data_IF_144814544134
#
_entry.id   IF_144814544134
#
_cell.length_a   1.000
_cell.length_b   1.000
_cell.length_c   1.000
_cell.angle_alpha   90.00
_cell.angle_beta   90.00
_cell.angle_gamma   90.00
#
_symmetry.space_group_name_H-M   'P 1'
#
loop_
_entity.id
_entity.type
_entity.pdbx_description
1 polymer ?
#
# COMPACT_ATOMS: atom_id res chain seq x y z
N UNK A 1 37.05 -18.48 43.13
CA UNK A 1 36.52 -19.52 41.93
C UNK A 1 35.65 -18.27 41.90
N UNK A 2 35.59 -17.28 41.03
CA UNK A 2 34.23 -16.47 40.25
C UNK A 2 34.66 -15.73 39.47
N UNK A 3 34.38 -16.30 38.04
CA UNK A 3 34.39 -15.33 36.60
C UNK A 3 33.46 -15.09 36.40
N UNK A 4 33.85 -13.23 36.32
CA UNK A 4 32.76 -12.87 35.38
C UNK A 4 33.53 -12.47 33.71
N UNK A 5 32.36 -13.21 32.73
CA UNK A 5 32.27 -12.55 31.84
C UNK A 5 32.48 -11.67 31.08
N UNK A 6 33.58 -10.96 30.30
CA UNK A 6 33.07 -10.03 29.03
C UNK A 6 33.19 -10.22 27.70
N UNK A 7 32.27 -10.10 26.75
CA UNK A 7 31.88 -10.37 25.74
C UNK A 7 32.07 -8.98 24.81
N UNK A 8 33.31 -9.29 24.16
CA UNK A 8 33.75 -7.78 22.94
C UNK A 8 32.37 -7.54 21.92
N UNK A 9 32.92 -6.46 21.67
CA UNK A 9 31.60 -5.92 19.96
C UNK A 9 32.63 -6.41 19.10
N UNK A 10 32.24 -7.06 18.18
CA UNK A 10 32.81 -7.24 17.06
C UNK A 10 32.30 -6.80 15.47
N UNK A 11 33.27 -5.39 15.52
CA UNK A 11 33.61 -4.53 14.12
C UNK A 11 34.01 -5.80 13.14
N UNK A 12 33.17 -5.75 11.93
CA UNK A 12 34.03 -6.16 10.55
C UNK A 12 34.24 -4.96 9.43
N UNK A 13 35.39 -4.58 9.49
CA UNK A 13 35.75 -3.79 8.37
C UNK A 13 36.23 -4.23 7.13
N UNK A 14 35.86 -4.52 6.00
CA UNK A 14 36.73 -5.46 5.16
C UNK A 14 37.60 -4.14 4.05
N UNK A 15 38.74 -3.88 4.14
CA UNK A 15 39.46 -3.11 2.91
C UNK A 15 40.18 -4.03 1.97
N UNK A 16 39.36 -3.34 0.67
CA UNK A 16 39.95 -4.31 -0.51
C UNK A 16 40.88 -3.28 -1.28
N UNK A 17 42.21 -3.28 -1.54
CA UNK A 17 43.00 -1.59 -2.52
C UNK A 17 42.91 -3.15 -3.17
N UNK A 18 42.77 -2.67 -4.61
CA UNK A 18 43.90 -2.79 -6.04
C UNK A 18 43.43 -2.35 -6.94
N UNK A 19 44.81 -1.25 -7.38
CA UNK A 19 45.06 -0.06 -8.25
C UNK A 19 44.95 -1.18 -9.69
N UNK A 20 44.60 -0.91 -10.33
CA UNK A 20 44.93 -1.27 -12.31
C UNK A 20 44.28 -0.04 -12.68
N UNK A 21 45.94 0.70 -13.43
CA UNK A 21 45.15 1.81 -14.68
C UNK A 21 45.29 0.93 -15.84
N UNK A 22 44.11 1.25 -16.18
CA UNK A 22 43.64 0.67 -17.89
C UNK A 22 43.66 2.41 -18.70
N UNK A 23 44.05 2.65 -19.24
CA UNK A 23 43.97 3.84 -20.48
C UNK A 23 43.10 3.22 -22.17
N UNK A 24 42.21 4.06 -22.03
CA UNK A 24 41.29 4.09 -23.61
C UNK A 24 40.26 5.21 -23.33
N UNK A 25 40.74 6.34 -24.01
CA UNK A 25 39.94 6.73 -25.35
C UNK A 25 38.36 6.89 -25.10
N UNK A 26 37.57 8.01 -25.13
CA UNK A 26 36.75 8.62 -25.62
C UNK A 26 35.52 8.69 -24.96
N UNK A 27 35.55 8.61 -23.72
CA UNK A 27 33.65 8.91 -23.39
C UNK A 27 33.49 9.88 -22.46
N UNK A 28 32.56 10.91 -23.01
CA UNK A 28 32.18 12.22 -22.48
C UNK A 28 32.37 12.50 -20.85
N UNK A 29 33.48 12.89 -20.04
CA UNK A 29 33.64 12.61 -18.93
C UNK A 29 32.78 13.29 -18.07
N UNK A 30 31.94 12.71 -17.42
CA UNK A 30 31.15 12.85 -16.32
C UNK A 30 32.06 13.54 -15.45
N UNK A 31 32.08 14.92 -14.96
CA UNK A 31 32.85 15.85 -14.33
C UNK A 31 32.25 15.70 -12.94
N UNK A 32 32.82 14.71 -12.34
CA UNK A 32 32.22 14.68 -10.84
C UNK A 32 33.83 15.68 -9.91
N UNK A 33 33.09 16.83 -9.72
CA UNK A 33 34.08 17.49 -8.49
C UNK A 33 33.82 17.07 -7.80
N UNK A 34 34.87 16.85 -6.61
CA UNK A 34 34.21 16.32 -5.61
C UNK A 34 34.40 17.24 -4.56
N UNK A 35 33.20 17.89 -4.72
CA UNK A 35 32.36 18.85 -3.81
C UNK A 35 30.64 18.50 -4.01
N UNK A 36 30.41 17.91 -2.86
CA UNK A 36 28.88 17.80 -2.48
C UNK A 36 28.12 16.60 -3.42
N UNK A 37 28.98 15.05 -2.52
CA UNK A 37 27.95 14.15 -2.86
C UNK A 37 26.49 14.08 -1.92
N UNK A 38 25.40 14.98 -2.14
CA UNK A 38 24.30 14.77 -1.37
C UNK A 38 22.90 14.43 -1.99
N UNK A 39 22.92 14.24 -3.23
CA UNK A 39 22.03 13.39 -4.10
C UNK A 39 22.75 13.29 -5.62
N UNK A 40 21.46 12.48 -5.85
CA UNK A 40 21.67 11.88 -7.63
C UNK A 40 20.83 12.09 -8.36
N UNK A 41 20.57 11.60 -9.49
CA UNK A 41 19.65 11.91 -10.63
C UNK A 41 19.29 13.18 -11.12
N UNK A 42 18.43 12.88 -12.07
CA UNK A 42 18.16 14.24 -13.01
C UNK A 42 16.75 14.74 -12.86
N UNK A 43 16.75 16.37 -13.01
CA UNK A 43 15.19 17.33 -12.84
C UNK A 43 14.54 16.81 -14.13
N UNK A 44 13.18 16.44 -13.86
CA UNK A 44 12.34 16.45 -15.14
C UNK A 44 11.05 17.14 -14.64
N UNK A 45 10.31 17.15 -16.07
CA UNK A 45 9.18 17.84 -15.43
C UNK A 45 8.10 16.90 -14.85
N UNK A 46 6.79 17.12 -13.99
CA UNK A 46 6.16 15.90 -12.67
C UNK A 46 5.59 15.20 -13.89
N UNK A 47 5.33 13.82 -13.70
CA UNK A 47 4.49 13.12 -14.50
C UNK A 47 2.80 13.29 -13.96
N UNK A 48 2.94 13.98 -13.04
CA UNK A 48 1.17 14.89 -13.36
C UNK A 48 1.29 16.17 -12.65
N UNK A 49 -0.24 16.99 -13.28
CA UNK A 49 -0.39 18.40 -13.25
C UNK A 49 -0.34 18.58 -11.51
N UNK A 50 0.87 19.11 -10.88
CA UNK A 50 0.86 19.83 -9.20
C UNK A 50 -0.43 20.56 -9.12
N UNK A 51 -0.94 21.34 -10.25
CA UNK A 51 -1.85 22.13 -10.41
C UNK A 51 -3.20 21.77 -9.63
N UNK A 52 -3.35 20.99 -9.95
CA UNK A 52 -4.69 19.92 -9.68
C UNK A 52 -5.37 20.28 -8.29
N UNK A 53 -6.30 20.70 -8.63
CA UNK A 53 -7.35 20.70 -7.34
C UNK A 53 -7.57 19.01 -6.57
N UNK A 54 -6.46 18.70 -5.95
CA UNK A 54 -5.99 16.66 -5.94
C UNK A 54 -7.59 16.66 -4.79
N UNK A 55 -7.72 17.08 -3.97
CA UNK A 55 -8.97 16.51 -3.14
C UNK A 55 -10.23 16.84 -3.84
N UNK A 56 -10.26 17.09 -5.00
CA UNK A 56 -11.53 17.30 -5.86
C UNK A 56 -11.11 16.28 -6.99
N UNK A 57 -10.66 16.42 -8.14
CA UNK A 57 -9.63 15.83 -8.92
C UNK A 57 -8.87 14.84 -9.29
N UNK A 58 -8.16 15.11 -7.80
CA UNK A 58 -7.34 13.38 -7.59
C UNK A 58 -6.09 14.03 -8.11
N UNK A 59 -4.81 13.26 -8.01
CA UNK A 59 -3.55 13.95 -8.47
C UNK A 59 -3.27 13.39 -10.15
N UNK A 60 -4.50 12.63 -10.81
CA UNK A 60 -4.31 12.27 -12.16
C UNK A 60 -3.96 11.06 -11.88
N UNK A 61 -4.36 10.15 -13.05
CA UNK A 61 -3.31 9.14 -13.19
C UNK A 61 -2.42 8.77 -14.79
N UNK A 62 -1.50 9.25 -14.73
CA UNK A 62 -0.81 9.28 -16.24
C UNK A 62 -0.31 7.64 -16.38
N UNK A 63 -0.12 6.84 -15.26
CA UNK A 63 0.26 5.56 -15.50
C UNK A 63 -0.15 4.65 -15.41
N UNK A 64 -1.66 4.81 -15.23
CA UNK A 64 -2.96 3.58 -15.20
C UNK A 64 -3.16 2.82 -14.06
N UNK A 65 -1.99 3.11 -12.81
CA UNK A 65 -2.13 2.66 -11.54
C UNK A 65 -3.25 2.75 -11.11
N UNK A 66 -4.16 1.24 -10.58
CA UNK A 66 -5.66 1.11 -10.15
C UNK A 66 -4.73 1.34 -8.39
N UNK A 67 -5.52 -0.08 -7.80
CA UNK A 67 -5.17 -0.77 -6.80
C UNK A 67 -3.76 -1.11 -6.47
N UNK A 68 -3.64 -1.72 -7.97
CA UNK A 68 -2.42 -2.12 -8.36
C UNK A 68 -1.44 -1.33 -9.39
N UNK A 69 -0.03 -1.54 -9.62
CA UNK A 69 0.73 -0.93 -10.72
C UNK A 69 0.98 -2.39 -11.76
N UNK A 70 0.23 -3.89 -11.23
CA UNK A 70 0.92 -4.73 -11.81
C UNK A 70 -0.63 -5.40 -12.40
N UNK A 71 -0.74 -5.91 -13.44
CA UNK A 71 -1.82 -6.96 -13.51
C UNK A 71 -2.13 -7.75 -12.63
N UNK A 72 -3.59 -8.42 -12.25
CA UNK A 72 -4.08 -8.53 -11.51
C UNK A 72 -4.05 -10.24 -11.69
N UNK A 73 -3.37 -10.64 -12.52
CA UNK A 73 -3.05 -12.09 -12.76
C UNK A 73 -1.24 -12.66 -12.92
N UNK A 74 -0.89 -11.09 -12.77
CA UNK A 74 0.76 -11.51 -13.04
C UNK A 74 1.21 -12.34 -11.84
N UNK A 75 2.40 -13.25 -12.25
CA UNK A 75 3.17 -13.95 -11.13
C UNK A 75 4.26 -12.89 -10.30
N UNK A 76 4.81 -13.77 -9.03
CA UNK A 76 5.20 -12.58 -8.35
C UNK A 76 6.45 -12.48 -9.63
N UNK A 77 7.21 -13.00 -9.91
CA UNK A 77 8.36 -12.89 -10.79
C UNK A 77 7.84 -11.64 -12.29
N UNK A 78 7.15 -11.76 -12.22
CA UNK A 78 6.41 -10.35 -12.91
C UNK A 78 6.27 -9.62 -12.75
N UNK A 79 5.43 -9.19 -11.64
CA UNK A 79 5.50 -8.71 -10.76
C UNK A 79 6.92 -7.17 -10.02
N UNK A 80 7.82 -8.22 -9.85
CA UNK A 80 9.15 -7.58 -9.21
C UNK A 80 10.07 -7.19 -10.42
N UNK A 81 9.44 -7.69 -11.78
CA UNK A 81 9.90 -7.14 -13.06
C UNK A 81 9.42 -6.38 -13.69
N UNK A 82 8.36 -5.82 -13.61
CA UNK A 82 8.28 -4.42 -13.34
C UNK A 82 8.05 -3.50 -12.26
N UNK A 83 8.30 -4.22 -11.14
CA UNK A 83 8.81 -2.82 -10.36
C UNK A 83 10.56 -2.62 -10.30
N UNK A 84 11.23 -3.51 -10.54
CA UNK A 84 12.59 -3.60 -10.57
C UNK A 84 12.70 -2.75 -12.20
N UNK A 85 11.93 -2.31 -13.24
CA UNK A 85 12.15 -0.89 -14.28
C UNK A 85 11.82 0.46 -14.22
N UNK A 86 11.11 0.82 -12.79
CA UNK A 86 10.30 1.29 -12.31
C UNK A 86 11.59 3.15 -11.88
N UNK A 87 11.34 3.97 -12.62
CA UNK A 87 12.20 5.37 -12.58
C UNK A 87 12.33 5.69 -11.10
N UNK A 88 13.27 6.39 -10.34
CA UNK A 88 12.85 6.96 -9.06
C UNK A 88 11.48 7.94 -9.25
N UNK A 89 11.12 8.52 -10.44
CA UNK A 89 9.78 9.74 -10.48
C UNK A 89 8.56 8.44 -10.82
N UNK A 90 8.45 7.63 -11.08
CA UNK A 90 7.61 6.53 -10.72
C UNK A 90 7.60 5.97 -9.71
N UNK A 91 8.30 5.84 -9.06
CA UNK A 91 8.32 5.31 -7.50
C UNK A 91 7.72 6.01 -6.69
N UNK A 92 8.46 7.60 -6.95
CA UNK A 92 7.89 8.97 -6.05
C UNK A 92 6.02 8.92 -6.09
N UNK A 93 5.72 8.96 -7.45
CA UNK A 93 4.55 9.02 -8.19
C UNK A 93 3.47 8.17 -7.54
N UNK A 94 4.08 6.67 -7.21
CA UNK A 94 3.55 5.54 -6.83
C UNK A 94 2.23 5.78 -5.28
N UNK A 95 4.09 6.25 -4.56
CA UNK A 95 3.81 7.20 -3.18
C UNK A 95 2.92 7.58 -2.84
N UNK A 96 3.04 9.20 -3.91
CA UNK A 96 1.95 10.27 -3.55
C UNK A 96 0.64 9.70 -4.08
N UNK A 97 0.13 8.85 -4.91
CA UNK A 97 -0.88 8.66 -5.01
C UNK A 97 -1.65 7.94 -4.03
N UNK A 98 -0.64 6.73 -3.56
CA UNK A 98 -1.26 6.54 -2.08
C UNK A 98 -2.00 7.40 -0.73
N UNK A 99 -0.81 8.27 -0.98
CA UNK A 99 -1.14 9.74 -0.03
C UNK A 99 -1.98 10.21 -0.35
N UNK A 100 -2.28 10.43 -1.31
CA UNK A 100 -3.77 11.00 -1.92
C UNK A 100 -5.15 10.64 -1.96
N UNK A 101 -5.11 9.37 -2.77
CA UNK A 101 -6.39 8.67 -1.92
C UNK A 101 -6.95 8.46 -0.50
N UNK A 102 -5.88 8.20 0.36
CA UNK A 102 -6.22 8.18 1.80
C UNK A 102 -5.89 9.52 2.59
N UNK A 103 -5.46 10.66 1.96
CA UNK A 103 -5.57 12.20 2.54
C UNK A 103 -5.91 12.53 3.48
N UNK A 104 -7.38 12.78 3.40
CA UNK A 104 -8.14 13.19 4.77
C UNK A 104 -7.70 12.81 5.98
N UNK A 105 -7.70 11.38 5.88
CA UNK A 105 -7.33 10.04 6.85
C UNK A 105 -6.09 10.61 7.00
N UNK A 106 -4.93 10.46 6.63
CA UNK A 106 -3.13 10.76 6.57
C UNK A 106 -2.92 12.36 7.25
N UNK A 107 -3.59 13.26 6.77
CA UNK A 107 -3.45 14.56 7.15
C UNK A 107 -4.13 14.89 8.58
N UNK A 108 -5.27 13.58 8.90
CA UNK A 108 -5.88 14.08 9.95
C UNK A 108 -4.65 13.31 11.29
N UNK A 109 -4.39 12.15 10.75
CA UNK A 109 -3.74 11.08 11.75
C UNK A 109 -2.31 11.28 12.44
N UNK A 110 -1.99 11.99 11.29
CA UNK A 110 -0.38 12.36 11.78
C UNK A 110 -0.86 13.78 12.00
N UNK A 111 -1.49 14.67 11.69
CA UNK A 111 -1.58 16.47 12.11
C UNK A 111 -0.95 16.98 10.93
N UNK A 112 -1.14 17.16 9.91
CA UNK A 112 -0.15 17.95 8.86
C UNK A 112 -1.35 18.03 7.73
N UNK A 113 -1.39 19.47 7.73
CA UNK A 113 -2.10 20.28 5.87
C UNK A 113 -1.77 20.35 5.55
N UNK A 114 -0.19 20.11 5.26
CA UNK A 114 0.48 20.38 4.22
C UNK A 114 0.64 19.01 3.19
N UNK A 115 0.19 18.88 2.33
CA UNK A 115 0.28 17.77 1.46
C UNK A 115 1.99 17.33 0.85
N UNK A 116 2.30 18.61 0.51
CA UNK A 116 3.70 18.39 0.02
C UNK A 116 4.55 17.95 1.22
N UNK A 117 4.42 18.29 2.20
CA UNK A 117 5.02 17.91 3.39
C UNK A 117 5.20 16.70 3.91
N UNK A 118 3.87 16.53 4.31
CA UNK A 118 3.68 14.93 3.90
C UNK A 118 4.19 14.21 3.33
N UNK A 119 3.84 14.23 1.69
CA UNK A 119 4.81 13.31 1.16
C UNK A 119 6.09 13.82 1.36
N UNK A 120 6.95 14.47 1.56
CA UNK A 120 8.00 14.99 1.73
C UNK A 120 8.55 13.93 2.58
N UNK A 121 7.98 13.88 3.93
CA UNK A 121 7.99 12.72 5.05
C UNK A 121 7.95 11.85 4.65
N UNK A 122 7.68 10.84 3.73
CA UNK A 122 7.17 9.69 3.03
C UNK A 122 8.29 9.58 1.99
N UNK A 123 8.60 10.52 1.31
CA UNK A 123 10.14 10.58 0.30
C UNK A 123 10.93 9.85 1.39
N UNK A 124 11.20 11.08 2.39
CA UNK A 124 12.28 10.83 3.60
C UNK A 124 12.59 9.40 3.85
N UNK A 125 11.18 8.69 4.49
CA UNK A 125 11.40 7.59 4.51
C UNK A 125 11.28 6.31 3.63
N UNK A 126 11.20 6.52 2.20
CA UNK A 126 11.54 5.83 0.94
C UNK A 126 12.95 5.95 0.74
N UNK A 127 13.80 7.19 0.79
CA UNK A 127 15.36 7.36 0.61
C UNK A 127 16.29 6.70 2.38
N UNK A 128 15.87 6.69 3.43
CA UNK A 128 16.23 5.83 4.64
C UNK A 128 16.36 4.32 4.65
N UNK A 129 14.93 3.84 3.90
CA UNK A 129 14.50 2.55 3.55
C UNK A 129 15.13 1.91 2.10
N UNK A 130 14.84 2.27 0.66
CA UNK A 130 15.52 1.87 -0.15
C UNK A 130 15.86 3.08 -1.04
N UNK A 131 16.44 3.85 -0.61
CA UNK A 131 16.84 4.39 -1.42
C UNK A 131 16.09 5.04 -2.89
N UNK A 132 14.87 4.98 -2.58
CA UNK A 132 13.85 5.28 -3.54
C UNK A 132 14.19 4.62 -4.57
N UNK A 133 14.47 3.10 -4.33
CA UNK A 133 14.99 2.47 -5.85
C UNK A 133 16.05 2.90 -6.56
N UNK A 134 17.60 2.94 -5.94
CA UNK A 134 18.76 3.60 -6.31
C UNK A 134 19.13 2.13 -7.01
N UNK A 135 20.05 2.11 -8.15
CA UNK A 135 20.95 0.86 -8.73
C UNK A 135 20.61 0.62 -9.76
N UNK A 136 18.77 1.39 -10.04
CA UNK A 136 18.68 0.44 -11.38
C UNK A 136 17.09 -0.47 -11.06
N UNK A 137 17.25 -0.96 -9.91
CA UNK A 137 15.55 -1.79 -9.03
C UNK A 137 14.93 -1.52 -8.78
N UNK A 138 14.22 0.01 -9.27
CA UNK A 138 12.94 0.62 -8.28
C UNK A 138 12.41 0.23 -6.98
N UNK A 139 11.07 -0.11 -7.32
CA UNK A 139 10.60 -0.63 -6.01
C UNK A 139 10.51 -1.79 -5.69
N UNK A 140 11.48 -2.56 -6.25
CA UNK A 140 11.93 -4.33 -6.19
C UNK A 140 13.06 -4.37 -5.36
N UNK A 141 12.69 -3.92 -3.99
CA UNK A 141 13.68 -4.20 -3.05
C UNK A 141 13.01 -4.75 -1.68
N UNK A 142 13.91 -6.20 -1.26
CA UNK A 142 13.40 -6.84 -0.41
C UNK A 142 14.19 -7.45 0.63
N UNK A 143 14.24 -7.68 1.77
CA UNK A 143 14.88 -7.91 2.84
C UNK A 143 14.75 -8.92 3.74
N UNK A 144 15.33 -9.44 4.83
CA UNK A 144 15.52 -11.05 5.44
C UNK A 144 14.19 -11.84 4.79
N UNK A 145 14.42 -12.40 3.33
CA UNK A 145 14.23 -13.41 2.81
C UNK A 145 14.48 -14.90 3.01
N UNK A 146 15.97 -14.36 3.18
CA UNK A 146 16.68 -15.42 3.53
C UNK A 146 16.33 -16.72 4.66
N UNK A 147 15.61 -15.53 5.53
CA UNK A 147 15.19 -16.81 6.49
C UNK A 147 13.60 -17.49 6.38
N UNK A 148 13.12 -17.53 5.00
CA UNK A 148 12.31 -18.00 4.40
C UNK A 148 10.87 -17.16 4.65
N UNK A 149 9.72 -17.45 3.26
CA UNK A 149 8.84 -16.78 3.47
C UNK A 149 8.15 -16.71 4.49
N UNK A 150 7.87 -14.98 5.15
CA UNK A 150 7.01 -14.88 5.93
C UNK A 150 7.26 -15.12 7.41
N UNK A 151 8.57 -15.30 7.69
CA UNK A 151 9.05 -16.47 9.21
C UNK A 151 9.69 -15.13 10.12
N UNK A 152 10.75 -14.29 9.16
CA UNK A 152 11.29 -13.32 10.06
C UNK A 152 9.88 -12.25 9.91
N UNK A 153 9.43 -11.20 10.74
CA UNK A 153 8.91 -10.04 11.40
C UNK A 153 9.68 -8.86 10.30
N UNK A 154 10.81 -9.14 10.00
CA UNK A 154 11.71 -7.87 9.12
C UNK A 154 11.36 -8.37 8.13
N UNK A 155 11.13 -9.79 7.37
CA UNK A 155 10.75 -9.54 5.81
C UNK A 155 9.83 -8.36 5.51
N UNK A 156 10.94 -7.33 4.57
CA UNK A 156 10.18 -6.74 3.86
C UNK A 156 10.33 -6.53 2.95
N UNK A 157 9.28 -5.33 1.55
CA UNK A 157 9.66 -4.97 0.24
C UNK A 157 9.60 -3.64 0.23
N UNK A 158 9.52 -3.03 -0.71
CA UNK A 158 9.00 -1.71 -1.61
C UNK A 158 9.89 -0.52 -1.20
N UNK A 159 9.50 0.17 -2.06
CA UNK A 159 9.90 1.84 -1.32
C UNK A 159 10.07 2.11 0.10
N UNK A 160 8.73 1.30 0.80
CA UNK A 160 8.98 2.18 2.39
C UNK A 160 9.67 0.99 3.32
N UNK A 161 10.18 -0.10 2.83
CA UNK A 161 10.30 -1.92 3.02
C UNK A 161 9.42 -2.02 3.80
N UNK A 162 7.95 -2.18 3.62
CA UNK A 162 6.55 -2.47 4.35
C UNK A 162 7.32 -4.23 4.78
N UNK A 163 6.89 -4.07 6.21
CA UNK A 163 6.79 -5.68 6.71
C UNK A 163 6.37 -6.61 6.42
N UNK A 164 6.26 -7.75 6.65
CA UNK A 164 5.09 -8.34 6.75
C UNK A 164 4.18 -8.38 7.81
N UNK A 165 4.65 -8.00 8.75
CA UNK A 165 3.57 -7.27 9.77
C UNK A 165 2.45 -6.61 9.81
N UNK A 166 2.61 -6.04 8.56
CA UNK A 166 1.21 -4.78 8.18
C UNK A 166 0.37 -5.71 7.43
N UNK A 167 0.46 -6.95 7.02
CA UNK A 167 -0.49 -7.25 6.19
C UNK A 167 -1.69 -8.61 7.00
N UNK A 168 -2.58 -8.67 6.88
CA UNK A 168 -3.46 -9.63 7.13
C UNK A 168 -2.57 -10.49 7.06
N UNK A 169 -3.30 -11.99 7.56
CA UNK A 169 -3.04 -13.31 7.49
C UNK A 169 -1.81 -14.06 7.34
N UNK A 170 -1.03 -12.80 8.04
CA UNK A 170 0.53 -13.18 8.04
C UNK A 170 1.20 -14.11 9.40
N UNK A 171 2.09 -14.50 9.76
CA UNK A 171 2.26 -15.30 10.96
C UNK A 171 1.81 -15.09 12.40
N UNK A 172 0.49 -15.63 12.85
CA UNK A 172 -0.27 -15.53 13.99
C UNK A 172 0.34 -15.25 15.27
N UNK A 173 2.03 -15.24 15.36
CA UNK A 173 2.35 -14.84 16.10
C UNK A 173 3.12 -13.65 16.39
N UNK A 174 2.81 -12.94 15.02
CA UNK A 174 3.30 -11.48 15.06
C UNK A 174 1.95 -10.26 15.93
N UNK A 175 2.37 -9.31 16.10
CA UNK A 175 1.14 -8.24 17.09
C UNK A 175 0.32 -8.59 15.74
N UNK A 176 -0.55 -8.17 16.33
CA UNK A 176 -2.25 -7.32 14.90
C UNK A 176 -2.08 -5.99 14.66
N UNK A 177 -2.46 -5.36 13.45
CA UNK A 177 -2.64 -4.36 13.54
C UNK A 177 -3.85 -4.18 12.88
N UNK A 178 -4.67 -3.89 13.99
CA UNK A 178 -6.53 -4.35 13.45
C UNK A 178 -6.88 -2.56 13.77
N UNK A 179 -5.85 -1.47 14.54
CA UNK A 179 -6.15 -0.68 14.73
C UNK A 179 -6.59 1.04 13.79
N UNK A 180 -6.12 0.26 13.17
CA UNK A 180 -6.45 1.12 11.16
C UNK A 180 -7.52 0.45 10.48
N UNK A 181 -9.14 0.65 10.73
CA UNK A 181 -10.29 -0.02 10.09
C UNK A 181 -9.99 1.14 9.02
N UNK A 182 -10.16 2.27 8.51
CA UNK A 182 -10.11 2.94 7.66
C UNK A 182 -9.30 2.63 6.76
N UNK A 183 -8.60 1.50 6.35
CA UNK A 183 -7.59 1.86 5.07
C UNK A 183 -7.61 0.30 5.00
N UNK A 184 -8.29 -0.28 4.08
CA UNK A 184 -7.75 -1.82 3.96
C UNK A 184 -6.49 -2.71 4.24
N UNK A 185 -6.68 -3.60 4.88
CA UNK A 185 -5.68 -4.40 5.42
C UNK A 185 -5.24 -5.80 4.29
N UNK A 186 -4.55 -5.54 3.65
CA UNK A 186 -4.19 -6.65 2.39
C UNK A 186 -3.89 -8.14 3.16
N UNK A 187 -4.16 -8.98 2.64
CA UNK A 187 -3.91 -10.59 3.14
C UNK A 187 -2.38 -10.74 2.60
N UNK A 188 -1.38 -11.35 3.33
CA UNK A 188 -0.25 -11.57 2.83
C UNK A 188 0.38 -13.21 2.20
N UNK A 189 0.12 -12.38 0.49
CA UNK A 189 0.37 -13.27 -0.35
C UNK A 189 1.70 -12.64 -1.18
N UNK A 190 1.77 -13.46 -1.92
CA UNK A 190 3.51 -12.80 -3.17
C UNK A 190 2.41 -11.61 -3.70
N UNK A 191 1.63 -11.85 -4.63
CA UNK A 191 0.83 -10.74 -5.49
C UNK A 191 0.78 -9.59 -4.68
N UNK A 192 0.26 -9.71 -3.28
CA UNK A 192 -0.41 -8.46 -2.28
C UNK A 192 1.39 -7.68 -1.78
N UNK A 193 2.27 -8.73 -1.53
CA UNK A 193 3.80 -8.18 -0.76
C UNK A 193 4.36 -7.54 -2.18
N UNK A 194 4.80 -8.30 -2.98
CA UNK A 194 5.43 -7.67 -4.03
C UNK A 194 4.93 -6.76 -5.06
N UNK A 195 3.58 -6.12 -5.09
CA UNK A 195 2.43 -5.03 -6.16
C UNK A 195 3.10 -3.64 -5.18
N UNK A 196 3.76 -2.85 -5.89
CA UNK A 196 4.51 -1.66 -5.24
C UNK A 196 2.98 -0.74 -4.67
N UNK A 197 1.89 -0.33 -5.41
CA UNK A 197 1.31 0.18 -4.77
C UNK A 197 0.60 -0.98 -3.39
N UNK A 198 0.10 -1.66 -3.45
CA UNK A 198 -0.34 -2.42 -2.10
C UNK A 198 0.86 -2.50 -0.93
N UNK A 199 2.33 -2.28 -1.58
CA UNK A 199 3.34 -2.38 -0.23
C UNK A 199 3.35 -1.17 -0.18
N UNK A 200 3.41 0.16 -0.64
CA UNK A 200 3.22 1.26 -0.03
C UNK A 200 2.05 1.94 0.71
N UNK A 201 0.54 1.19 0.35
CA UNK A 201 -0.34 1.40 1.27
C UNK A 201 -0.52 0.72 2.81
N UNK A 202 -0.35 -0.52 2.32
CA UNK A 202 0.68 -1.45 3.46
C UNK A 202 1.16 -0.47 4.22
N UNK A 203 2.42 -0.19 3.55
CA UNK A 203 3.50 0.88 4.72
C UNK A 203 2.72 2.31 5.49
N UNK A 204 1.91 2.88 4.67
CA UNK A 204 1.24 4.34 5.06
C UNK A 204 0.13 3.15 5.96
N UNK A 205 -0.49 2.35 6.34
CA UNK A 205 -1.38 2.06 6.91
C UNK A 205 -0.65 1.25 8.41
N UNK A 206 0.68 0.97 8.00
CA UNK A 206 1.52 0.60 9.47
C UNK A 206 2.07 1.76 10.34
N UNK A 207 2.20 3.12 9.18
CA UNK A 207 2.35 4.36 10.42
C UNK A 207 1.65 4.73 10.84
N UNK A 208 0.68 4.86 10.22
CA UNK A 208 -0.51 5.21 11.05
C UNK A 208 -1.44 3.98 12.22
N UNK A 209 -0.79 2.96 12.38
CA UNK A 209 -1.10 1.38 12.92
C UNK A 209 -0.52 1.98 14.65
N UNK A 210 1.08 2.47 14.16
CA UNK A 210 2.10 3.45 15.18
C UNK A 210 1.82 4.76 16.01
N UNK A 211 0.80 5.65 14.92
CA UNK A 211 0.21 6.47 15.54
C UNK A 211 -0.84 7.18 15.92
N UNK A 212 -1.77 5.63 15.89
CA UNK A 212 -2.62 5.66 16.69
C UNK A 212 -2.31 5.25 18.25
N UNK A 213 -1.43 3.98 18.20
CA UNK A 213 -0.74 3.83 19.87
C UNK A 213 -0.04 5.37 20.10
N UNK A 214 0.45 5.69 19.47
CA UNK A 214 1.43 7.09 19.83
C UNK A 214 0.21 8.17 20.54
N UNK A 215 -1.00 8.24 20.40
CA UNK A 215 -1.92 9.44 20.79
C UNK A 215 -2.51 8.34 21.28
N UNK A 216 -3.10 7.59 21.50
CA UNK A 216 -4.31 6.57 22.40
C UNK A 216 -3.46 6.34 23.50
N UNK A 217 -2.53 5.69 23.15
CA UNK A 217 -2.10 4.39 24.54
C UNK A 217 -0.92 5.61 25.36
N UNK A 218 0.14 6.15 24.49
CA UNK A 218 1.47 6.96 24.77
C UNK A 218 0.91 8.52 25.03
N UNK A 219 -0.04 8.89 24.81
CA UNK A 219 -0.45 10.38 24.96
C UNK A 219 0.39 11.33 24.44
N UNK A 220 1.23 10.85 22.93
CA UNK A 220 1.64 12.17 22.03
C UNK A 220 1.34 12.75 21.96
N UNK A 221 1.88 13.84 21.62
CA UNK A 221 1.29 15.60 20.36
C UNK A 221 2.15 15.56 19.93
N UNK A 222 1.57 16.78 18.54
CA UNK A 222 2.45 16.88 17.53
C UNK A 222 3.19 16.43 16.92
N UNK A 223 4.79 16.83 16.40
CA UNK A 223 5.64 16.18 15.88
C UNK A 223 5.93 14.26 16.64
N UNK A 224 5.60 14.69 17.80
CA UNK A 224 6.42 13.41 18.90
C UNK A 224 5.60 12.43 17.88
N UNK A 225 4.53 12.77 17.88
CA UNK A 225 3.60 11.05 17.12
C UNK A 225 4.32 10.74 16.02
N UNK A 226 4.56 11.63 15.03
CA UNK A 226 5.14 11.26 13.76
C UNK A 226 6.64 10.56 13.85
N UNK A 227 7.29 11.33 14.52
CA UNK A 227 8.64 10.86 15.08
C UNK A 227 8.68 9.40 15.79
N UNK A 228 7.80 9.22 16.52
CA UNK A 228 7.49 8.07 17.19
C UNK A 228 7.11 6.61 16.45
N UNK A 229 6.06 7.12 15.48
CA UNK A 229 5.45 6.41 14.49
C UNK A 229 6.48 5.29 13.28
N UNK A 230 7.55 6.46 13.06
CA UNK A 230 8.76 6.47 12.21
C UNK A 230 9.64 5.30 12.86
N UNK A 231 9.81 5.54 14.28
CA UNK A 231 10.35 4.42 14.85
C UNK A 231 9.91 3.18 15.14
N UNK A 232 8.69 3.21 15.36
CA UNK A 232 7.47 1.81 15.72
C UNK A 232 7.48 0.98 14.69
N UNK A 233 7.38 2.07 12.98
CA UNK A 233 7.87 1.17 11.76
C UNK A 233 9.05 0.72 12.02
N UNK A 234 10.36 0.97 12.24
CA UNK A 234 11.17 0.17 12.28
C UNK A 234 11.68 -0.81 12.86
N UNK A 235 11.11 -0.71 14.47
CA UNK A 235 11.73 -1.39 15.14
C UNK A 235 10.32 -2.50 15.79
N UNK A 236 8.58 -2.21 15.41
CA UNK A 236 7.89 -2.27 16.18
C UNK A 236 7.59 -1.95 17.68
N UNK A 237 8.39 -0.58 18.18
CA UNK A 237 7.93 -0.13 19.33
C UNK A 237 8.08 1.52 19.45
N UNK A 238 6.90 1.99 19.60
CA UNK A 238 6.52 3.44 18.99
C UNK A 238 6.87 4.37 20.89
N UNK A 239 6.87 3.93 21.96
CA UNK A 239 7.02 4.25 22.93
C UNK A 239 8.36 5.36 23.20
N UNK A 240 8.29 6.16 24.28
CA UNK A 240 9.34 7.60 23.81
C UNK A 240 10.72 6.91 24.12
N UNK A 241 11.55 7.68 23.47
CA UNK A 241 12.96 6.73 23.91
C UNK A 241 14.33 7.86 23.91
N UNK A 242 15.41 7.76 24.33
CA UNK A 242 16.05 8.29 24.04
C UNK A 242 16.97 9.16 23.48
N UNK A 243 17.30 10.32 22.89
CA UNK A 243 17.63 11.16 21.86
C UNK A 243 18.34 9.96 20.87
N UNK A 244 18.92 9.81 21.19
CA UNK A 244 20.00 8.38 20.19
C UNK A 244 19.33 7.33 19.79
N UNK A 245 17.90 7.05 20.22
CA UNK A 245 17.24 6.13 19.20
C UNK A 245 17.09 6.62 17.77
N UNK A 246 16.95 7.95 17.66
CA UNK A 246 16.30 8.71 16.81
C UNK A 246 16.93 9.52 15.60
N UNK A 247 18.15 9.77 16.33
CA UNK A 247 19.06 10.37 15.31
C UNK A 247 19.45 9.30 13.53
N UNK A 248 19.69 8.35 13.76
CA UNK A 248 19.93 7.42 12.52
C UNK A 248 18.80 7.21 11.66
N UNK A 249 17.93 7.51 12.39
CA UNK A 249 16.10 6.73 11.46
C UNK A 249 15.37 8.20 11.63
N UNK A 250 14.77 8.43 12.27
CA UNK A 250 13.34 9.33 12.49
C UNK A 250 13.88 10.83 11.90
N UNK A 251 14.96 10.79 12.93
CA UNK A 251 15.51 12.32 12.53
C UNK A 251 16.44 12.58 11.27
N UNK A 252 17.03 11.45 10.33
CA UNK A 252 17.49 11.45 9.27
C UNK A 252 16.61 11.64 7.99
N UNK A 253 15.17 10.85 8.24
CA UNK A 253 14.09 10.87 7.73
C UNK A 253 13.55 12.35 7.57
N UNK A 254 13.79 12.94 8.60
CA UNK A 254 12.71 14.41 8.76
C UNK A 254 14.24 15.51 7.65
N UNK A 255 15.36 14.78 7.90
CA UNK A 255 16.56 15.78 7.28
C UNK A 255 16.18 15.59 5.32
N UNK A 256 16.25 14.34 5.62
CA UNK A 256 15.80 14.00 3.65
C UNK A 256 14.47 14.66 3.26
N UNK A 257 13.48 14.05 3.91
CA UNK A 257 12.19 15.52 3.72
C UNK A 257 12.17 16.66 3.59
N UNK A 258 13.04 17.19 4.38
CA UNK A 258 13.02 18.76 4.04
C UNK A 258 13.96 18.95 2.93
N UNK A 259 14.87 18.35 2.64
CA UNK A 259 15.52 18.27 1.18
C UNK A 259 15.09 18.36 0.44
N UNK A 260 13.82 17.42 0.08
CA UNK A 260 12.88 17.07 -0.89
C UNK A 260 11.96 17.91 -1.11
N UNK A 261 11.68 19.03 -0.06
CA UNK A 261 10.44 19.66 -0.19
C UNK A 261 11.54 21.50 -0.49
N UNK A 262 11.87 21.84 0.19
CA UNK A 262 13.36 22.85 -0.03
C UNK A 262 13.83 23.07 -0.66
N UNK A 263 14.25 21.93 -1.53
CA UNK A 263 15.33 21.77 -2.84
C UNK A 263 14.76 21.92 -4.19
N UNK A 264 13.44 21.31 -3.82
CA UNK A 264 12.25 20.68 -5.24
C UNK A 264 12.32 19.70 -6.15
N UNK A 265 12.40 18.95 -5.21
CA UNK A 265 12.74 17.43 -6.03
C UNK A 265 11.52 16.46 -5.35
N UNK A 266 10.21 16.88 -5.31
CA UNK A 266 9.26 16.22 -5.04
C UNK A 266 9.21 15.37 -5.91
N UNK A 267 8.91 16.18 -6.98
CA UNK A 267 8.22 15.08 -8.40
C UNK A 267 8.96 15.07 -9.08
N UNK A 268 10.36 14.88 -9.03
CA UNK A 268 11.22 14.50 -10.56
C UNK A 268 12.33 13.33 -9.83
N UNK A 269 13.48 13.44 -10.49
CA UNK A 269 14.27 11.37 -10.68
C UNK A 269 15.52 12.08 -9.66
N UNK A 270 15.48 13.14 -9.03
CA UNK A 270 16.50 13.23 -8.33
C UNK A 270 16.54 13.03 -6.72
N UNK A 271 17.25 12.13 -6.26
CA UNK A 271 17.22 11.63 -4.50
C UNK A 271 18.29 11.56 -3.96
N UNK A 272 18.42 11.39 -2.79
CA UNK A 272 19.16 11.26 -1.54
C UNK A 272 19.08 10.32 -0.65
N UNK A 273 20.44 10.04 0.24
CA UNK A 273 20.52 9.11 0.66
C UNK A 273 20.98 9.14 1.99
N UNK A 274 21.00 8.16 2.86
CA UNK A 274 21.57 8.25 4.51
C UNK A 274 22.44 8.38 4.14
N UNK A 275 23.00 9.41 5.30
CA UNK A 275 24.33 10.05 5.66
C UNK A 275 24.79 10.35 4.51
N UNK A 276 24.19 11.23 3.67
CA UNK A 276 24.47 11.90 2.42
C UNK A 276 24.93 13.15 2.41
N UNK A 277 25.99 13.60 2.10
CA UNK A 277 27.04 14.55 2.81
C UNK A 277 27.04 15.85 1.60
N UNK A 278 26.89 17.58 2.08
CA UNK A 278 27.38 17.87 1.30
C UNK A 278 25.67 19.45 1.56
N UNK A 279 26.39 20.93 1.22
CA UNK A 279 25.51 22.06 2.15
C UNK A 279 24.27 21.70 1.77
N UNK A 280 23.67 21.48 0.49
CA UNK A 280 22.17 21.26 0.36
C UNK A 280 21.34 20.22 1.31
N UNK A 281 22.36 19.53 1.59
CA UNK A 281 21.42 18.17 3.33
C UNK A 281 22.13 18.67 4.37
N UNK A 282 23.16 18.98 4.45
CA UNK A 282 23.96 19.24 5.89
C UNK A 282 22.91 20.30 6.68
N UNK A 283 22.83 21.24 5.92
CA UNK A 283 21.73 22.55 6.86
C UNK A 283 20.69 22.10 7.23
N UNK A 284 19.94 21.18 6.90
CA UNK A 284 18.78 20.58 7.40
C UNK A 284 18.95 19.79 8.60
N UNK A 285 20.31 19.00 8.98
CA UNK A 285 20.57 18.68 10.00
C UNK A 285 20.76 19.18 11.39
N UNK A 286 19.74 19.88 11.69
CA UNK A 286 19.51 20.66 13.02
C UNK A 286 19.41 20.02 14.07
N UNK A 287 19.86 20.29 15.73
CA UNK A 287 18.74 19.93 16.61
C UNK A 287 16.80 19.96 16.85
N UNK A 288 16.46 21.03 15.73
CA UNK A 288 15.53 21.22 15.89
C UNK A 288 14.37 21.08 15.19
N UNK A 289 15.13 20.15 13.79
CA UNK A 289 14.85 19.64 12.60
C UNK A 289 13.44 19.11 12.38
N UNK A 290 12.49 19.25 13.82
CA UNK A 290 11.18 18.67 13.78
C UNK A 290 10.72 20.12 13.79
N UNK A 291 10.76 20.73 14.03
CA UNK A 291 10.27 22.80 14.14
C UNK A 291 9.78 22.64 12.78
N UNK A 292 10.01 22.19 11.48
CA UNK A 292 9.75 22.05 10.16
C UNK A 292 8.59 21.22 9.66
N UNK A 293 7.80 20.75 10.60
CA UNK A 293 6.91 20.05 10.79
C UNK A 293 5.54 21.11 11.58
N UNK A 294 5.89 21.61 12.11
CA UNK A 294 5.12 22.87 12.83
C UNK A 294 4.11 22.73 13.82
N UNK A 295 3.13 23.36 14.40
CA UNK A 295 2.49 23.06 15.66
C UNK A 295 0.86 22.98 15.42
N UNK A 296 0.96 21.69 14.76
CA UNK A 296 0.22 21.07 13.97
C UNK A 296 -0.46 19.62 14.49
N UNK A 297 -1.40 19.30 15.24
CA UNK A 297 -1.92 18.32 16.37
C UNK A 297 -2.58 16.76 15.50
N UNK A 298 -1.55 15.77 15.65
CA UNK A 298 -2.47 14.22 15.48
C UNK A 298 -3.74 14.28 15.95
N UNK A 299 -4.49 13.36 15.11
CA UNK A 299 -6.08 13.29 16.00
C UNK A 299 -6.50 11.90 15.09
N UNK A 300 -7.16 11.48 16.23
CA UNK A 300 -8.22 10.47 16.37
C UNK A 300 -9.71 10.43 15.70
N UNK A 301 -9.83 11.91 15.49
CA UNK A 301 -11.31 11.99 15.29
C UNK A 301 -11.71 11.16 13.87
N UNK A 302 -13.13 11.38 13.83
CA UNK A 302 -13.89 10.42 12.73
C UNK A 302 -13.37 11.77 11.40
N UNK A 303 -13.02 10.78 10.15
CA UNK A 303 -13.16 10.89 8.92
C UNK A 303 -14.60 11.53 8.65
N UNK A 304 -14.69 12.64 8.00
CA UNK A 304 -16.28 12.70 7.15
C UNK A 304 -16.36 12.37 6.20
N UNK A 305 -17.15 11.26 6.15
CA UNK A 305 -17.02 10.31 4.59
C UNK A 305 -17.15 11.93 3.40
N UNK A 306 -16.14 11.90 2.96
CA UNK A 306 -16.20 12.01 1.24
C UNK A 306 -16.72 10.62 0.50
N UNK A 307 -17.91 10.35 0.40
CA UNK A 307 -18.20 8.63 -0.09
C UNK A 307 -16.82 9.07 -1.38
N UNK A 308 -15.30 8.13 -1.27
CA UNK A 308 -14.34 7.77 -2.84
C UNK A 308 -15.75 7.00 -3.61
N UNK A 309 -16.16 7.91 -4.51
CA UNK A 309 -16.99 6.89 -5.37
C UNK A 309 -15.41 6.49 -6.17
N UNK A 310 -15.02 5.14 -6.04
CA UNK A 310 -14.37 3.78 -7.11
C UNK A 310 -14.79 4.25 -8.26
N UNK A 311 -14.35 5.80 -9.27
CA UNK A 311 -14.48 5.16 -10.52
C UNK A 311 -14.11 4.49 -11.22
N UNK A 312 -14.90 2.93 -11.49
CA UNK A 312 -14.21 2.72 -12.13
C UNK A 312 -15.43 2.71 -13.45
N UNK A 313 -14.03 2.75 -14.36
CA UNK A 313 -15.14 3.58 -15.76
C UNK A 313 -15.71 2.83 -16.73
N UNK A 314 -16.96 2.79 -16.51
CA UNK A 314 -17.93 2.38 -16.78
C UNK A 314 -18.21 3.12 -18.33
N UNK A 315 -17.83 2.82 -19.63
CA UNK A 315 -18.47 3.26 -20.72
C UNK A 315 -20.32 3.91 -20.39
N UNK A 316 -20.55 4.53 -20.58
CA UNK A 316 -21.96 4.58 -19.79
C UNK A 316 -22.53 4.83 -21.31
N UNK A 317 -23.48 3.47 -21.60
CA UNK A 317 -24.13 3.82 -23.01
C UNK A 317 -25.36 4.03 -22.25
N UNK A 318 -26.00 5.19 -22.87
CA UNK A 318 -27.15 5.62 -22.43
C UNK A 318 -28.69 4.74 -22.91
N UNK A 319 -29.20 4.25 -21.99
CA UNK A 319 -30.47 3.36 -22.72
C UNK A 319 -31.37 3.83 -21.08
N UNK A 320 -32.40 4.95 -22.12
CA UNK A 320 -33.12 5.47 -21.38
C UNK A 320 -34.02 4.23 -20.86
N UNK A 321 -34.11 3.93 -19.80
CA UNK A 321 -34.96 3.06 -18.83
C UNK A 321 -36.34 3.85 -18.52
N UNK A 322 -37.81 3.52 -18.26
CA UNK A 322 -39.07 3.76 -17.96
C UNK A 322 -39.23 3.65 -16.99
N UNK A 323 -39.51 4.33 -15.90
CA UNK A 323 -39.97 3.93 -14.43
C UNK A 323 -41.60 3.44 -14.61
N UNK A 324 -41.81 2.50 -14.08
CA UNK A 324 -42.96 2.15 -13.08
C UNK A 324 -43.04 1.70 -12.28
N UNK A 325 -43.64 2.11 -10.94
CA UNK A 325 -43.64 2.29 -9.76
C UNK A 325 -44.79 1.42 -9.52
N UNK A 326 -43.84 0.35 -8.27
CA UNK A 326 -45.04 -0.78 -7.68
C UNK A 326 -44.14 -0.47 -5.83
N UNK A 327 -45.35 0.18 -5.17
CA UNK A 327 -44.92 -0.14 -3.66
C UNK A 327 -45.56 -1.41 -3.25
N UNK A 328 -45.02 -2.22 -2.15
CA UNK A 328 -45.57 -3.09 -1.52
C UNK A 328 -44.47 -3.38 0.05
N UNK A 329 -45.56 -3.72 0.98
CA UNK A 329 -44.73 -3.18 2.66
C UNK A 329 -43.98 -4.66 2.75
N UNK A 330 -43.30 -4.50 3.89
CA UNK A 330 -42.45 -5.78 4.87
C UNK A 330 -43.27 -6.84 5.21
N UNK A 331 -43.15 -8.39 5.39
CA UNK A 331 -43.19 -9.02 6.31
C UNK A 331 -42.02 -9.92 6.33
N UNK A 332 -41.84 -9.87 7.70
CA UNK A 332 -40.62 -10.70 8.17
C UNK A 332 -40.91 -12.50 8.28
N UNK A 333 -40.31 -13.31 8.19
CA UNK A 333 -41.14 -14.96 8.09
C UNK A 333 -39.90 -15.29 8.37
N UNK A 334 -39.17 -16.47 9.46
CA UNK A 334 -38.39 -17.12 9.04
C UNK A 334 -39.16 -18.98 8.88
N UNK A 335 -38.59 -19.46 7.97
CA UNK A 335 -39.23 -20.85 7.78
C UNK A 335 -37.91 -21.44 7.44
N UNK A 336 -37.89 -23.22 7.58
CA UNK A 336 -36.14 -24.14 7.82
C UNK A 336 -37.02 -25.12 7.06
N UNK A 337 -35.81 -25.62 5.87
CA UNK A 337 -35.95 -27.15 5.40
C UNK A 337 -37.04 -27.00 4.10
N UNK A 338 -36.28 -27.67 3.20
CA UNK A 338 -37.02 -28.88 2.72
C UNK A 338 -36.20 -28.63 0.98
N UNK A 339 -35.48 -29.90 0.76
CA UNK A 339 -34.58 -30.06 -1.15
C UNK A 339 -36.33 -30.18 -1.42
N UNK A 340 -36.58 -29.37 -2.59
CA UNK A 340 -37.26 -29.65 -3.78
C UNK A 340 -36.38 -29.10 -5.13
N UNK A 341 -36.18 -30.22 -6.09
CA UNK A 341 -35.83 -29.96 -7.32
C UNK A 341 -36.64 -29.28 -8.41
N UNK A 342 -36.22 -27.45 -7.79
CA UNK A 342 -36.67 -26.84 -8.46
C UNK A 342 -35.26 -26.03 -9.81
N UNK A 343 -36.08 -25.85 -11.17
CA UNK A 343 -35.05 -25.81 -12.34
C UNK A 343 -34.00 -25.20 -12.37
N UNK A 344 -32.90 -25.59 -12.16
CA UNK A 344 -31.47 -25.18 -11.84
C UNK A 344 -31.17 -23.88 -12.52
N UNK A 345 -31.37 -22.77 -12.62
CA UNK A 345 -30.80 -21.50 -13.64
C UNK A 345 -29.62 -21.17 -12.87
N UNK A 346 -28.41 -21.84 -14.12
CA UNK A 346 -27.05 -21.37 -14.20
C UNK A 346 -26.67 -20.30 -14.39
N UNK A 347 -25.77 -19.90 -13.23
CA UNK A 347 -25.14 -18.28 -13.20
C UNK A 347 -26.48 -17.56 -12.30
N UNK A 348 -27.49 -18.14 -11.84
CA UNK A 348 -27.97 -16.88 -10.91
C UNK A 348 -27.91 -17.30 -9.23
N UNK A 349 -26.99 -16.60 -9.02
CA UNK A 349 -26.38 -16.96 -7.73
C UNK A 349 -27.18 -16.17 -6.36
N UNK A 350 -27.94 -15.10 -6.95
CA UNK A 350 -28.99 -14.54 -5.64
C UNK A 350 -30.18 -14.81 -5.98
N UNK A 351 -30.41 -16.18 -6.89
CA UNK A 351 -32.09 -16.65 -6.47
C UNK A 351 -32.71 -15.74 -6.82
N UNK A 352 -32.49 -14.53 -7.92
CA UNK A 352 -33.40 -13.60 -8.23
C UNK A 352 -34.01 -13.57 -9.59
N UNK A 353 -33.99 -15.21 -10.68
CA UNK A 353 -34.93 -15.74 -11.14
C UNK A 353 -34.33 -15.00 -12.76
N UNK A 354 -33.01 -14.07 -12.84
CA UNK A 354 -32.30 -13.98 -13.99
C UNK A 354 -30.61 -13.96 -13.58
N UNK A 355 -30.26 -13.96 -14.66
CA UNK A 355 -28.45 -13.79 -14.62
C UNK A 355 -27.30 -13.03 -15.35
N UNK A 356 -27.52 -12.00 -13.97
CA UNK A 356 -26.53 -10.41 -14.25
C UNK A 356 -25.75 -9.97 -13.42
N UNK A 357 -24.83 -9.58 -13.26
CA UNK A 357 -23.59 -9.05 -12.68
C UNK A 357 -23.46 -9.35 -11.06
N UNK A 358 -24.61 -9.17 -10.61
CA UNK A 358 -25.43 -9.39 -9.70
C UNK A 358 -24.70 -10.43 -9.03
N UNK A 359 -25.00 -11.55 -9.32
CA UNK A 359 -24.63 -12.71 -9.26
C UNK A 359 -23.34 -13.28 -9.05
N UNK A 360 -22.47 -12.77 -9.86
CA UNK A 360 -21.14 -12.41 -10.06
C UNK A 360 -20.21 -11.65 -8.79
N UNK A 361 -20.99 -10.97 -8.28
CA UNK A 361 -20.71 -9.58 -7.34
C UNK A 361 -21.03 -10.75 -6.12
N UNK A 362 -22.53 -11.39 -6.05
CA UNK A 362 -22.43 -12.12 -4.87
C UNK A 362 -21.49 -13.44 -4.29
N UNK A 363 -21.35 -13.49 -5.54
CA UNK A 363 -19.77 -14.83 -5.72
C UNK A 363 -18.90 -14.52 -4.57
N UNK A 364 -18.53 -12.91 -5.67
CA UNK A 364 -17.62 -12.27 -4.86
C UNK A 364 -17.19 -12.51 -3.95
N UNK A 365 -18.21 -11.42 -3.45
CA UNK A 365 -18.52 -10.95 -1.62
C UNK A 365 -18.58 -12.17 -0.73
N UNK A 366 -19.48 -13.55 -1.15
CA UNK A 366 -19.63 -14.34 -0.57
C UNK A 366 -18.28 -15.45 -0.16
N UNK A 367 -17.06 -15.31 -0.97
CA UNK A 367 -15.70 -15.95 -1.19
C UNK A 367 -14.98 -15.07 -0.20
N UNK A 368 -14.84 -13.56 -0.66
CA UNK A 368 -14.60 -12.51 0.39
C UNK A 368 -14.68 -12.01 1.71
N UNK A 369 -15.82 -12.46 2.10
CA UNK A 369 -16.36 -12.53 3.41
C UNK A 369 -17.60 -13.10 3.74
N UNK A 370 -17.27 -15.02 4.12
CA UNK A 370 -18.25 -15.70 4.35
C UNK A 370 -18.80 -15.35 5.67
N UNK A 371 -18.88 -14.35 6.16
CA UNK A 371 -19.29 -14.31 7.77
C UNK A 371 -20.46 -13.35 7.14
N UNK A 372 -20.11 -12.50 6.73
CA UNK A 372 -21.74 -11.74 5.99
C UNK A 372 -22.18 -11.87 5.06
N UNK A 373 -21.45 -12.67 3.85
CA UNK A 373 -22.61 -12.92 2.58
C UNK A 373 -22.06 -14.59 2.36
N UNK A 374 -21.52 -15.47 3.16
CA UNK A 374 -21.05 -16.70 2.58
C UNK A 374 -23.08 -17.44 3.21
N UNK A 375 -23.11 -18.90 2.95
CA UNK A 375 -24.37 -19.35 3.22
C UNK A 375 -24.60 -19.25 4.47
N UNK A 376 -23.90 -19.24 5.29
CA UNK A 376 -24.73 -19.11 6.72
C UNK A 376 -24.27 -17.67 7.49
N UNK A 377 -24.09 -16.57 6.47
CA UNK A 377 -23.62 -14.74 6.58
C UNK A 377 -24.61 -14.16 7.23
N UNK A 378 -24.24 -12.92 8.28
CA UNK A 378 -24.84 -12.53 8.82
C UNK A 378 -25.82 -11.34 7.81
N UNK A 379 -25.65 -11.12 6.57
CA UNK A 379 -26.14 -10.56 5.64
C UNK A 379 -27.63 -11.00 4.69
N UNK A 380 -28.74 -10.05 4.82
CA UNK A 380 -30.00 -10.72 4.67
C UNK A 380 -30.16 -10.92 3.06
N UNK A 381 -29.23 -10.55 2.47
CA UNK A 381 -28.80 -11.25 0.93
C UNK A 381 -28.27 -12.12 1.12
N UNK A 382 -27.10 -12.37 1.52
CA UNK A 382 -26.05 -13.93 1.69
C UNK A 382 -26.29 -14.58 0.61
N UNK A 383 -25.40 -15.10 0.17
CA UNK A 383 -25.54 -16.83 -0.43
C UNK A 383 -26.60 -17.57 -0.04
N UNK A 384 -27.19 -18.38 -0.68
CA UNK A 384 -28.00 -19.41 -0.34
C UNK A 384 -27.34 -21.15 -1.23
N UNK A 385 -28.02 -21.97 -0.40
CA UNK A 385 -28.05 -23.35 -0.52
C UNK A 385 -27.87 -23.77 -2.25
N UNK A 386 -29.09 -22.72 -2.74
CA UNK A 386 -29.84 -23.29 -4.54
C UNK A 386 -28.77 -21.60 -4.99
N UNK A 387 -28.37 -20.88 -4.33
CA UNK A 387 -27.67 -20.03 -4.96
C UNK A 387 -26.26 -20.12 -5.25
N UNK A 388 -25.29 -20.89 -3.77
CA UNK A 388 -24.18 -21.71 -4.44
C UNK A 388 -24.06 -22.57 -5.43
N UNK A 389 -25.57 -23.88 -5.61
CA UNK A 389 -25.78 -24.90 -6.67
C UNK A 389 -25.92 -23.66 -8.23
N UNK A 390 -26.87 -22.60 -7.89
CA UNK A 390 -26.83 -22.03 -9.41
C UNK A 390 -25.39 -21.34 -9.60
N UNK A 391 -24.81 -20.63 -8.85
CA UNK A 391 -23.56 -20.10 -9.38
C UNK A 391 -22.16 -21.06 -9.39
N UNK A 392 -22.34 -22.20 -9.57
CA UNK A 392 -21.31 -23.17 -9.70
C UNK A 392 -21.10 -23.76 -10.75
N UNK A 393 -20.56 -23.11 -12.08
CA UNK A 393 -20.68 -23.11 -13.01
C UNK A 393 -19.70 -23.27 -13.90
N UNK A 394 -18.45 -23.24 -13.41
CA UNK A 394 -17.56 -23.37 -13.90
C UNK A 394 -16.89 -24.90 -13.16
N UNK A 395 -16.88 -25.57 -14.28
CA UNK A 395 -16.66 -26.90 -14.41
C UNK A 395 -15.97 -27.60 -14.32
N UNK A 396 -14.53 -26.80 -14.49
CA UNK A 396 -13.00 -27.47 -14.10
C UNK A 396 -12.56 -27.52 -12.59
N UNK A 397 -13.39 -27.21 -11.49
CA UNK A 397 -12.92 -27.19 -10.20
C UNK A 397 -14.73 -27.63 -9.37
N UNK A 398 -14.58 -28.13 -8.53
CA UNK A 398 -16.06 -28.19 -7.78
C UNK A 398 -16.25 -27.56 -7.07
N UNK A 399 -17.40 -26.74 -6.82
CA UNK A 399 -17.31 -25.93 -5.73
C UNK A 399 -17.73 -24.51 -6.39
N UNK A 400 -18.00 -23.35 -5.56
CA UNK A 400 -17.98 -21.86 -5.29
C UNK A 400 -16.56 -21.37 -5.72
N UNK A 401 -16.21 -20.88 -6.66
CA UNK A 401 -14.51 -19.99 -7.13
C UNK A 401 -15.03 -18.67 -7.32
N UNK A 402 -13.59 -17.82 -7.64
CA UNK A 402 -13.91 -17.05 -8.51
C UNK A 402 -13.96 -17.01 -9.50
N UNK A 403 -13.81 -18.52 -10.17
CA UNK A 403 -13.80 -18.68 -11.27
C UNK A 403 -15.31 -18.40 -11.92
N UNK A 404 -16.23 -19.14 -11.25
CA UNK A 404 -17.50 -19.41 -11.46
C UNK A 404 -18.22 -17.56 -11.90
N UNK A 405 -17.45 -16.51 -10.73
CA UNK A 405 -18.15 -15.22 -11.00
C UNK A 405 -17.51 -14.58 -12.58
N UNK A 406 -15.96 -15.08 -12.68
CA UNK A 406 -15.83 -15.10 -14.39
C UNK A 406 -16.15 -15.59 -14.94
N UNK A 407 -16.88 -16.79 -15.14
CA UNK A 407 -17.61 -17.54 -16.47
C UNK A 407 -19.16 -17.25 -16.32
N UNK A 408 -19.58 -16.16 -14.96
CA UNK A 408 -21.11 -15.68 -15.16
C UNK A 408 -20.68 -14.57 -16.54
N UNK A 409 -19.77 -13.46 -15.98
CA UNK A 409 -19.37 -12.62 -16.63
C UNK A 409 -19.12 -12.34 -18.00
N UNK A 410 -18.39 -13.39 -18.11
CA UNK A 410 -18.21 -14.41 -20.04
C UNK A 410 -19.54 -14.48 -20.48
N UNK A 411 -20.15 -15.11 -19.67
CA UNK A 411 -21.54 -15.31 -20.43
C UNK A 411 -22.53 -14.25 -20.71
N UNK A 412 -22.40 -12.99 -19.65
CA UNK A 412 -23.04 -11.94 -19.71
C UNK A 412 -22.41 -11.07 -21.17
N UNK A 413 -21.07 -10.99 -21.37
CA UNK A 413 -20.37 -10.47 -22.63
C UNK A 413 -20.44 -11.25 -23.72
N UNK A 414 -21.37 -12.71 -23.91
CA UNK A 414 -21.27 -12.75 -25.05
C UNK A 414 -20.06 -14.10 -25.12
N UNK A 415 -19.22 -14.14 -24.63
CA UNK A 415 -17.53 -14.60 -25.11
C UNK A 415 -18.16 -16.55 -25.26
N UNK A 416 -19.65 -17.12 -23.89
CA UNK A 416 -19.69 -17.85 -24.32
C UNK A 416 -21.03 -17.83 -24.27
N UNK A 417 -21.61 -19.31 -25.05
CA UNK A 417 -23.15 -19.31 -25.44
C UNK A 417 -24.50 -19.55 -24.42
N UNK A 418 -23.26 -20.51 -23.43
CA UNK A 418 -24.45 -21.23 -22.01
C UNK A 418 -23.21 -21.22 -20.84
N UNK A 419 -24.29 -21.44 -20.21
CA UNK A 419 -23.51 -22.26 -18.39
C UNK A 419 -23.72 -23.14 -18.26
N UNK A 420 -24.61 -24.10 -18.55
CA UNK A 420 -25.38 -25.76 -18.60
C UNK A 420 -24.12 -26.54 -18.74
N UNK A 421 -22.65 -26.62 -19.37
CA UNK A 421 -21.85 -27.18 -20.28
C UNK A 421 -20.56 -27.56 -19.41
#
# INVERSE_FOLDING_TARGET
MKLTKLFGFLTAAVLCTSTATVTSLGDSGLRATADEWCYAGETCEPLHDTSRDIQNEGVGNPLNFGERNTPANASAAEIRAINHKMTVQEVKYALYKEIDEHWDLISTRLGQPDREKMYALFLGLGSRESTLGEGKIGSDHETAYQDGWGVNSAHAYGTLQTAVTAFADCDPSFMPEDNVPEMFQYSFTEQNFYDCIISNHMGIRKILHFAEICINQHKMHGYQVVRNSLKGFNTGWCDMADEGAYTSYADEICTMAQFYYYEGHLYDNVFTWTSANGDKINKYRTADRWDWWGDTEPSMAPIEDKTTTTTSTTTTTTTTTTTTTSTSAATVTSTTVTNTEGNILYGDANCDGKVDLADAILIMQALANPDKYGENGSDPHHLTFSGRINGDVDRSTKGLTSNDALRIQEYLIHKVESLDT
#
